data_IF_574718235498
#
_entry.id   IF_574718235498
#
_cell.length_a   1.000
_cell.length_b   1.000
_cell.length_c   1.000
_cell.angle_alpha   90.00
_cell.angle_beta   90.00
_cell.angle_gamma   90.00
#
_symmetry.space_group_name_H-M   'P 1'
#
loop_
_entity.id
_entity.type
_entity.pdbx_description
1 polymer ?
#
# COMPACT_ATOMS: atom_id res chain seq x y z
N UNK A 1 -15.26 -25.02 -8.69
CA UNK A 1 -14.53 -25.41 -10.17
C UNK A 1 -15.61 -25.29 -10.95
N UNK A 2 -15.84 -24.58 -11.55
CA UNK A 2 -17.13 -24.20 -12.85
C UNK A 2 -16.14 -24.21 -14.13
N UNK A 3 -16.78 -25.33 -14.73
CA UNK A 3 -16.40 -25.72 -16.17
C UNK A 3 -15.98 -24.46 -17.29
N UNK A 4 -14.95 -24.48 -17.81
CA UNK A 4 -14.58 -23.48 -18.80
C UNK A 4 -14.94 -23.86 -20.18
N UNK A 5 -15.90 -25.19 -20.21
CA UNK A 5 -16.57 -25.31 -21.80
C UNK A 5 -17.49 -24.75 -21.71
N UNK A 6 -18.12 -24.08 -21.11
CA UNK A 6 -19.83 -23.50 -21.24
C UNK A 6 -19.64 -22.08 -22.38
N UNK A 7 -18.32 -21.39 -21.88
CA UNK A 7 -18.22 -19.72 -22.70
C UNK A 7 -16.76 -19.37 -23.19
N UNK A 8 -16.51 -19.69 -24.26
CA UNK A 8 -15.75 -19.37 -25.01
C UNK A 8 -15.33 -17.81 -25.19
N UNK A 9 -14.27 -17.78 -25.23
CA UNK A 9 -13.68 -15.84 -25.15
C UNK A 9 -14.66 -15.28 -26.45
N UNK A 10 -14.74 -14.28 -25.88
CA UNK A 10 -15.48 -13.27 -26.99
C UNK A 10 -14.57 -12.39 -27.96
N UNK A 11 -14.26 -12.04 -28.98
CA UNK A 11 -13.58 -11.37 -29.98
C UNK A 11 -14.27 -10.07 -30.01
N UNK A 12 -13.88 -8.96 -30.06
CA UNK A 12 -14.48 -7.55 -30.27
C UNK A 12 -13.90 -7.39 -31.51
N UNK A 13 -14.71 -6.41 -32.40
CA UNK A 13 -14.43 -6.07 -33.71
C UNK A 13 -13.09 -5.27 -34.24
N UNK A 14 -11.88 -4.68 -32.91
CA UNK A 14 -10.85 -4.46 -32.50
C UNK A 14 -9.78 -5.65 -32.24
N UNK A 15 -10.41 -7.14 -32.53
CA UNK A 15 -9.39 -7.67 -32.08
C UNK A 15 -9.14 -8.15 -30.50
N UNK A 16 -10.27 -7.56 -30.39
CA UNK A 16 -9.33 -7.41 -28.47
C UNK A 16 -10.68 -9.26 -28.31
N UNK A 17 -9.73 -10.02 -27.32
CA UNK A 17 -10.36 -10.86 -26.47
C UNK A 17 -10.88 -10.75 -25.16
N UNK A 18 -12.01 -11.13 -24.48
CA UNK A 18 -12.53 -10.99 -23.94
C UNK A 18 -13.13 -12.50 -23.21
N UNK A 19 -13.06 -12.31 -21.90
CA UNK A 19 -13.75 -13.39 -20.37
C UNK A 19 -14.65 -13.62 -21.25
N UNK A 20 -15.46 -15.10 -21.94
CA UNK A 20 -17.13 -14.98 -22.35
C UNK A 20 -17.82 -15.21 -21.27
N UNK A 21 -17.73 -15.53 -20.00
CA UNK A 21 -18.55 -15.67 -18.69
C UNK A 21 -18.57 -14.40 -18.19
N UNK A 22 -17.53 -13.55 -18.45
CA UNK A 22 -17.45 -12.40 -17.30
C UNK A 22 -17.09 -10.99 -18.00
N UNK A 23 -17.18 -10.72 -19.69
CA UNK A 23 -16.92 -9.74 -20.47
C UNK A 23 -15.42 -8.59 -19.81
N UNK A 24 -14.28 -9.49 -19.46
CA UNK A 24 -13.35 -8.71 -19.00
C UNK A 24 -12.27 -9.55 -20.09
N UNK A 25 -10.95 -8.64 -20.39
CA UNK A 25 -10.03 -8.78 -20.67
C UNK A 25 -9.21 -9.36 -19.86
N UNK A 26 -8.72 -9.12 -18.88
CA UNK A 26 -8.24 -9.35 -17.82
C UNK A 26 -9.33 -9.90 -16.52
N UNK A 27 -9.66 -11.16 -17.01
CA UNK A 27 -11.26 -11.39 -15.78
C UNK A 27 -10.25 -12.28 -14.43
N UNK A 28 -10.64 -11.14 -13.45
CA UNK A 28 -10.08 -11.35 -12.10
C UNK A 28 -10.99 -12.80 -11.00
N UNK A 29 -12.07 -13.45 -11.89
CA UNK A 29 -12.98 -14.68 -11.31
C UNK A 29 -12.43 -15.85 -12.24
N UNK A 30 -12.23 -15.57 -13.39
CA UNK A 30 -11.34 -16.82 -14.01
C UNK A 30 -9.77 -16.93 -13.97
N UNK A 31 -9.50 -16.03 -13.53
CA UNK A 31 -7.89 -16.01 -13.46
C UNK A 31 -7.42 -16.07 -15.17
N UNK A 32 -7.70 -15.37 -15.75
CA UNK A 32 -7.50 -15.39 -16.92
C UNK A 32 -7.08 -13.93 -17.67
N UNK A 33 -6.09 -13.57 -18.41
CA UNK A 33 -5.65 -12.04 -19.21
C UNK A 33 -5.18 -12.52 -20.72
N UNK A 34 -6.22 -12.04 -21.18
CA UNK A 34 -6.30 -11.90 -22.83
C UNK A 34 -5.53 -10.76 -23.84
N UNK A 35 -4.94 -10.39 -22.73
CA UNK A 35 -3.97 -9.03 -23.25
C UNK A 35 -3.06 -9.49 -24.44
N UNK A 36 -2.21 -10.89 -23.54
CA UNK A 36 -1.27 -11.25 -25.06
C UNK A 36 -1.66 -11.23 -25.83
N UNK A 37 -2.62 -11.18 -26.82
CA UNK A 37 -2.84 -11.46 -28.37
C UNK A 37 -2.97 -10.27 -28.91
N UNK A 38 -2.46 -9.39 -28.01
CA UNK A 38 -2.25 -7.66 -28.70
C UNK A 38 -0.80 -7.42 -28.41
N UNK A 39 -0.02 -8.05 -27.91
CA UNK A 39 1.31 -8.37 -28.80
C UNK A 39 2.03 -8.76 -29.25
N UNK A 40 1.19 -9.66 -30.05
CA UNK A 40 1.75 -10.76 -31.68
C UNK A 40 1.92 -9.45 -32.40
N UNK A 41 0.90 -8.21 -32.88
CA UNK A 41 0.96 -7.47 -33.73
C UNK A 41 1.74 -6.22 -33.37
N UNK A 42 2.24 -6.40 -32.07
CA UNK A 42 3.16 -4.93 -32.48
C UNK A 42 4.49 -5.20 -32.64
N UNK A 43 5.05 -7.09 -32.58
CA UNK A 43 6.30 -7.21 -32.09
C UNK A 43 6.73 -7.61 -33.82
N UNK A 44 5.98 -8.12 -34.96
CA UNK A 44 6.03 -8.66 -36.07
C UNK A 44 6.54 -7.71 -37.30
N UNK A 45 6.37 -6.19 -36.44
CA UNK A 45 6.82 -5.48 -37.96
C UNK A 45 8.19 -4.97 -37.34
N UNK A 46 8.81 -5.56 -36.48
CA UNK A 46 10.22 -4.85 -36.03
C UNK A 46 11.05 -6.49 -37.01
N UNK A 47 10.55 -6.93 -37.82
CA UNK A 47 11.56 -8.83 -38.02
C UNK A 47 11.89 -8.29 -39.95
N UNK A 48 11.20 -7.10 -40.64
CA UNK A 48 11.72 -7.00 -41.90
C UNK A 48 11.98 -5.94 -42.42
N UNK A 49 12.91 -5.80 -42.77
CA UNK A 49 13.67 -4.15 -43.10
C UNK A 49 13.30 -4.17 -44.90
N UNK A 50 12.86 -3.45 -44.83
CA UNK A 50 13.01 -2.83 -47.00
C UNK A 50 12.10 -4.03 -47.41
N UNK A 51 11.03 -3.01 -47.96
CA UNK A 51 10.47 -2.40 -49.32
C UNK A 51 10.28 -1.24 -48.81
N UNK A 52 10.63 -0.34 -50.09
CA UNK A 52 10.28 0.93 -50.58
C UNK A 52 8.99 1.06 -51.18
N UNK A 53 7.94 2.47 -50.82
CA UNK A 53 7.37 3.06 -51.66
C UNK A 53 7.08 4.84 -51.09
N UNK A 54 7.05 5.17 -52.57
CA UNK A 54 7.37 6.40 -52.68
C UNK A 54 6.31 7.58 -52.09
N UNK A 55 6.95 8.99 -51.93
CA UNK A 55 6.32 10.07 -51.15
C UNK A 55 5.02 10.73 -52.49
N UNK A 56 4.46 12.00 -51.90
CA UNK A 56 4.62 13.34 -51.26
C UNK A 56 3.66 14.13 -50.82
N UNK A 57 4.65 15.05 -49.27
CA UNK A 57 3.75 16.54 -49.72
C UNK A 57 2.81 16.74 -48.92
N UNK A 58 3.40 17.68 -47.71
CA UNK A 58 2.31 19.23 -47.79
C UNK A 58 2.66 19.24 -45.92
N UNK A 59 3.50 20.24 -45.29
CA UNK A 59 4.27 21.69 -45.54
C UNK A 59 3.03 22.40 -44.03
N UNK A 60 4.24 22.95 -43.23
CA UNK A 60 4.37 24.28 -42.56
C UNK A 60 3.59 24.06 -41.28
N UNK A 61 3.57 24.39 -40.15
CA UNK A 61 4.45 25.82 -39.70
C UNK A 61 4.95 25.91 -38.43
N UNK A 62 5.97 26.69 -37.96
CA UNK A 62 6.85 26.68 -37.20
C UNK A 62 5.28 27.93 -36.12
N UNK A 63 6.04 27.38 -34.79
CA UNK A 63 6.09 28.56 -34.13
C UNK A 63 7.35 28.64 -32.86
N UNK A 64 8.40 28.76 -32.27
CA UNK A 64 9.21 29.48 -31.45
C UNK A 64 8.80 30.81 -30.47
N UNK A 65 8.92 30.53 -29.19
CA UNK A 65 9.15 31.69 -28.78
C UNK A 65 9.30 31.32 -27.37
N UNK A 66 10.08 30.45 -26.54
CA UNK A 66 11.73 31.80 -25.85
C UNK A 66 11.27 32.28 -24.48
N UNK A 67 12.31 32.21 -23.67
CA UNK A 67 12.71 31.94 -22.20
C UNK A 67 12.10 33.08 -21.50
N UNK A 68 11.71 32.47 -20.14
CA UNK A 68 12.22 34.25 -18.99
C UNK A 68 12.97 33.23 -17.96
N UNK A 69 13.93 33.90 -17.60
CA UNK A 69 14.74 33.45 -16.44
C UNK A 69 14.30 34.42 -15.11
N UNK A 70 14.55 34.01 -14.33
CA UNK A 70 14.32 34.71 -13.19
C UNK A 70 14.57 34.15 -11.57
N UNK A 71 16.14 34.56 -11.61
CA UNK A 71 16.95 33.93 -10.67
C UNK A 71 16.60 35.14 -9.15
N UNK A 72 16.12 34.75 -7.87
CA UNK A 72 16.73 35.41 -6.80
C UNK A 72 16.79 34.78 -5.48
N UNK A 73 17.98 34.91 -4.82
CA UNK A 73 18.49 34.37 -3.81
C UNK A 73 17.91 35.18 -2.22
N UNK A 74 18.48 34.55 -1.48
CA UNK A 74 18.41 34.57 -0.16
C UNK A 74 17.50 34.67 0.99
N UNK A 75 17.60 33.93 2.63
CA UNK A 75 17.01 34.05 3.57
C UNK A 75 17.21 32.75 4.60
N UNK A 76 18.09 33.01 5.12
CA UNK A 76 18.08 31.89 6.26
C UNK A 76 17.19 32.85 6.97
N UNK A 77 16.51 31.59 7.95
CA UNK A 77 16.73 31.72 9.11
C UNK A 77 15.99 30.05 9.84
N UNK A 78 16.86 30.24 11.21
CA UNK A 78 16.70 29.32 12.27
C UNK A 78 15.72 29.34 13.13
N UNK A 79 14.74 28.13 13.81
CA UNK A 79 14.35 28.50 14.96
C UNK A 79 13.75 26.88 15.00
N UNK A 80 14.36 26.06 15.61
CA UNK A 80 13.89 24.67 15.95
C UNK A 80 13.58 24.95 17.46
N UNK A 81 12.91 24.98 18.58
CA UNK A 81 12.17 24.67 19.64
C UNK A 81 12.16 23.64 19.78
N UNK A 82 12.75 22.65 20.89
CA UNK A 82 13.14 21.64 21.07
C UNK A 82 12.03 20.82 22.37
N UNK A 83 11.00 20.39 22.20
CA UNK A 83 10.14 19.87 22.90
C UNK A 83 10.55 18.70 23.77
N UNK A 84 10.67 19.30 25.65
CA UNK A 84 11.72 18.65 26.39
C UNK A 84 10.36 16.97 26.63
N UNK A 85 11.45 16.16 26.86
CA UNK A 85 10.45 14.68 27.25
C UNK A 85 11.16 14.70 29.05
N UNK A 86 10.17 15.42 29.91
CA UNK A 86 10.41 15.41 30.91
C UNK A 86 10.44 13.80 31.34
N UNK A 87 11.51 13.74 32.17
CA UNK A 87 12.09 12.31 33.07
C UNK A 87 11.91 12.72 34.57
N UNK A 88 10.68 12.24 35.20
CA UNK A 88 10.75 12.61 36.76
C UNK A 88 9.64 11.77 37.42
N UNK A 89 10.44 10.92 38.01
CA UNK A 89 9.89 9.65 38.91
C UNK A 89 9.61 10.55 40.16
N UNK A 90 8.03 10.19 40.59
CA UNK A 90 7.95 9.61 42.10
C UNK A 90 6.73 9.14 42.45
N UNK A 91 6.05 8.45 43.28
CA UNK A 91 5.19 7.28 43.28
C UNK A 91 3.70 7.54 43.62
N UNK A 92 2.84 7.52 43.32
CA UNK A 92 1.37 7.34 44.00
C UNK A 92 0.90 5.83 44.49
N UNK A 93 0.34 6.40 45.83
CA UNK A 93 0.38 5.59 47.36
C UNK A 93 -1.03 4.89 46.90
N UNK A 94 -1.01 3.59 47.35
CA UNK A 94 -2.25 2.83 47.73
C UNK A 94 -3.05 3.14 48.53
N UNK A 95 -4.67 2.45 48.18
CA UNK A 95 -5.70 2.51 49.01
C UNK A 95 -6.16 0.74 49.13
N UNK A 96 -6.53 0.69 50.48
CA UNK A 96 -7.05 -0.57 50.58
C UNK A 96 -7.93 -1.52 49.43
N UNK A 97 -8.13 -2.79 49.77
CA UNK A 97 -8.94 -3.96 48.85
C UNK A 97 -10.66 -3.45 49.17
N UNK A 98 -11.24 -3.68 48.47
CA UNK A 98 -13.14 -3.93 48.61
C UNK A 98 -13.34 -5.46 48.06
N UNK A 99 -14.12 -6.28 48.87
CA UNK A 99 -14.32 -7.70 48.07
C UNK A 99 -14.89 -8.27 49.28
N UNK A 100 -16.22 -9.27 48.50
CA UNK A 100 -17.35 -9.50 47.59
C UNK A 100 -18.42 -9.49 48.54
N UNK A 101 -19.63 -9.04 48.40
CA UNK A 101 -20.66 -9.78 48.52
C UNK A 101 -22.01 -9.61 47.04
N UNK A 102 -22.04 -10.78 46.09
CA UNK A 102 -22.93 -11.23 45.18
C UNK A 102 -22.56 -12.13 44.50
N UNK A 103 -23.50 -13.34 44.43
CA UNK A 103 -23.72 -14.63 43.55
C UNK A 103 -23.00 -14.78 42.45
N UNK A 104 -22.07 -15.47 42.10
CA UNK A 104 -21.40 -16.14 41.33
C UNK A 104 -22.76 -16.86 40.39
N UNK A 105 -23.32 -16.63 39.22
CA UNK A 105 -23.49 -16.98 37.71
C UNK A 105 -21.86 -16.88 36.84
N UNK A 106 -21.75 -18.16 36.87
CA UNK A 106 -20.55 -18.66 35.80
C UNK A 106 -20.98 -18.57 34.10
N UNK A 107 -21.67 -16.95 33.35
CA UNK A 107 -21.34 -16.92 32.35
C UNK A 107 -19.72 -17.53 31.43
N UNK A 108 -20.03 -18.42 30.83
CA UNK A 108 -18.62 -18.58 30.29
C UNK A 108 -17.32 -17.87 30.25
N UNK A 109 -16.44 -17.73 30.65
CA UNK A 109 -14.94 -17.31 30.42
C UNK A 109 -14.88 -16.98 29.44
N UNK A 110 -14.91 -16.18 28.64
CA UNK A 110 -14.77 -16.00 27.64
C UNK A 110 -13.18 -16.50 27.05
N UNK A 111 -13.25 -17.33 25.84
CA UNK A 111 -11.98 -17.83 25.66
C UNK A 111 -10.74 -16.75 25.40
N UNK A 112 -9.81 -16.89 26.52
CA UNK A 112 -8.43 -15.61 26.60
C UNK A 112 -8.16 -15.34 24.81
N UNK A 113 -7.99 -14.35 24.83
CA UNK A 113 -7.95 -13.68 23.46
C UNK A 113 -7.10 -14.99 23.04
N UNK A 114 -7.01 -15.38 22.18
CA UNK A 114 -6.52 -16.39 20.78
C UNK A 114 -5.07 -15.46 20.37
N UNK A 115 -4.12 -15.15 20.78
CA UNK A 115 -3.03 -14.52 20.01
C UNK A 115 -3.16 -13.13 19.28
N UNK A 116 -3.51 -12.39 18.72
CA UNK A 116 -3.26 -11.19 18.07
C UNK A 116 -2.34 -11.35 17.24
N UNK A 117 -2.15 -11.71 16.31
CA UNK A 117 -0.97 -11.32 14.83
C UNK A 117 -0.89 -10.11 15.27
N UNK A 118 0.59 -9.81 15.72
CA UNK A 118 0.77 -8.63 15.17
C UNK A 118 1.89 -8.54 14.05
N UNK A 119 2.02 -7.40 13.84
CA UNK A 119 3.30 -6.87 12.50
C UNK A 119 4.85 -6.98 13.06
N UNK A 120 5.40 -7.49 13.12
CA UNK A 120 6.89 -8.07 13.09
C UNK A 120 7.74 -6.50 12.87
N UNK A 121 9.00 -6.27 13.49
CA UNK A 121 9.51 -5.40 13.04
C UNK A 121 10.72 -6.16 12.25
N UNK A 122 10.94 -6.05 11.08
CA UNK A 122 12.08 -5.82 9.97
C UNK A 122 13.58 -5.25 11.04
N UNK A 123 14.40 -6.30 10.70
CA UNK A 123 15.77 -5.46 11.07
C UNK A 123 16.75 -6.50 9.70
N UNK A 124 17.65 -5.15 9.19
CA UNK A 124 17.93 -5.73 8.40
C UNK A 124 19.53 -5.94 8.50
N UNK A 125 20.28 -6.91 7.93
CA UNK A 125 21.62 -7.02 8.63
C UNK A 125 22.34 -5.46 7.70
N UNK A 126 23.13 -5.35 8.62
CA UNK A 126 24.92 -4.01 8.23
C UNK A 126 24.24 -2.90 7.45
N UNK A 127 22.97 -2.32 7.95
CA UNK A 127 23.03 -1.23 7.37
C UNK A 127 22.34 -1.39 5.78
N UNK A 128 21.41 -2.40 5.64
CA UNK A 128 21.71 -2.61 4.16
C UNK A 128 20.37 -1.90 3.46
N UNK A 129 20.03 -1.32 2.34
CA UNK A 129 19.16 -0.97 1.98
C UNK A 129 18.29 -1.84 1.50
N UNK A 130 16.90 -1.35 1.46
CA UNK A 130 15.32 -2.07 0.69
C UNK A 130 16.61 -3.04 -1.01
N UNK A 131 17.17 -2.50 -1.52
CA UNK A 131 17.96 -2.65 -2.87
C UNK A 131 18.67 -3.70 -2.89
N UNK A 132 19.30 -3.80 -1.74
CA UNK A 132 20.85 -4.54 -1.57
C UNK A 132 20.14 -5.90 -1.29
N UNK A 133 18.95 -6.09 0.04
CA UNK A 133 18.13 -7.58 0.28
C UNK A 133 17.18 -8.05 -0.79
N UNK A 134 16.51 -6.91 -1.49
CA UNK A 134 15.50 -7.34 -2.55
C UNK A 134 15.56 -6.92 -3.63
N UNK A 135 15.50 -8.48 -4.75
CA UNK A 135 15.74 -7.60 -6.29
C UNK A 135 14.79 -7.82 -6.75
N UNK A 136 14.73 -7.10 -8.47
CA UNK A 136 13.23 -7.45 -8.81
C UNK A 136 13.85 -9.26 -9.50
N UNK A 137 12.67 -9.72 -9.54
CA UNK A 137 13.35 -11.47 -9.59
C UNK A 137 11.55 -11.44 -10.45
N UNK A 138 11.50 -12.25 -11.29
CA UNK A 138 9.86 -12.75 -12.11
C UNK A 138 10.08 -14.16 -11.31
N UNK A 139 8.68 -14.68 -11.13
CA UNK A 139 8.26 -16.20 -10.67
C UNK A 139 6.71 -16.38 -11.30
N UNK A 140 7.93 -17.59 -11.85
CA UNK A 140 6.38 -18.75 -12.48
C UNK A 140 6.04 -19.59 -11.54
N UNK A 141 4.82 -19.57 -11.85
CA UNK A 141 4.03 -20.35 -10.77
C UNK A 141 2.39 -20.90 -11.47
N UNK A 142 2.09 -22.48 -11.78
CA UNK A 142 1.03 -22.84 -12.22
C UNK A 142 0.51 -21.85 -13.55
N UNK A 143 1.16 -22.13 -14.53
CA UNK A 143 1.45 -21.46 -15.91
C UNK A 143 1.03 -19.95 -16.06
N UNK A 144 1.04 -19.17 -15.18
CA UNK A 144 1.39 -17.96 -14.76
C UNK A 144 2.99 -17.14 -15.87
N UNK A 145 2.59 -16.34 -16.62
CA UNK A 145 3.54 -15.62 -17.36
C UNK A 145 4.25 -14.94 -16.72
N UNK A 146 4.89 -15.31 -15.58
CA UNK A 146 6.00 -14.43 -14.52
C UNK A 146 5.29 -12.91 -13.94
N UNK A 147 5.37 -13.44 -12.73
CA UNK A 147 4.82 -12.55 -11.69
C UNK A 147 6.29 -11.59 -11.42
N UNK A 148 6.45 -10.31 -11.21
CA UNK A 148 7.72 -9.61 -10.89
C UNK A 148 7.74 -9.05 -9.56
N UNK A 149 8.49 -8.92 -8.96
CA UNK A 149 8.14 -8.87 -7.47
C UNK A 149 9.73 -8.57 -7.02
N UNK A 150 9.86 -7.63 -5.88
CA UNK A 150 10.79 -7.46 -5.01
C UNK A 150 11.06 -8.63 -4.24
N UNK A 151 12.51 -9.74 -4.82
CA UNK A 151 12.02 -11.23 -3.54
C UNK A 151 13.48 -10.76 -3.03
N UNK A 152 13.36 -11.37 -2.08
CA UNK A 152 14.64 -11.39 -0.51
C UNK A 152 15.70 -12.32 -1.06
N UNK A 153 17.00 -11.86 -1.74
CA UNK A 153 18.18 -12.15 -1.73
C UNK A 153 18.48 -13.58 -1.45
N UNK A 154 18.50 -13.40 0.20
CA UNK A 154 18.40 -14.57 1.25
C UNK A 154 17.51 -15.55 1.23
N UNK A 155 16.11 -15.01 1.27
CA UNK A 155 14.80 -15.52 1.58
C UNK A 155 13.82 -15.61 0.06
N UNK A 156 13.87 -16.62 -0.69
CA UNK A 156 13.17 -16.09 -2.23
C UNK A 156 11.44 -16.69 -1.84
N UNK A 157 11.09 -16.85 -0.46
CA UNK A 157 9.40 -16.19 -0.26
C UNK A 157 9.62 -15.26 0.73
N UNK A 158 10.42 -14.63 0.77
CA UNK A 158 9.93 -13.04 1.42
C UNK A 158 9.72 -12.43 -0.01
N UNK A 159 8.95 -11.12 0.02
CA UNK A 159 9.09 -10.18 -0.72
C UNK A 159 9.15 -8.67 -0.15
N UNK A 160 9.56 -7.61 -0.80
CA UNK A 160 9.14 -6.27 -0.25
C UNK A 160 7.84 -5.06 -1.25
N UNK A 161 7.46 -4.68 -0.06
CA UNK A 161 6.21 -3.45 -0.94
C UNK A 161 7.11 -2.03 -0.22
N UNK A 162 6.96 -1.15 -1.43
CA UNK A 162 7.18 0.57 -0.67
C UNK A 162 5.89 0.83 -0.30
N UNK A 163 5.74 1.70 1.05
CA UNK A 163 4.07 2.31 0.92
C UNK A 163 4.48 3.47 1.53
N UNK A 164 4.10 5.09 1.07
CA UNK A 164 4.07 6.17 1.54
C UNK A 164 2.43 6.74 1.69
N UNK A 165 2.40 7.78 2.81
CA UNK A 165 1.43 8.75 2.56
C UNK A 165 1.87 10.10 2.29
N UNK A 166 1.05 10.87 1.87
CA UNK A 166 1.09 12.70 1.67
C UNK A 166 0.31 13.14 2.32
N UNK A 167 0.17 14.64 2.87
CA UNK A 167 -1.02 15.24 2.98
C UNK A 167 -0.67 16.98 2.80
N UNK A 168 -1.29 17.00 2.19
CA UNK A 168 -1.06 18.88 1.79
C UNK A 168 -2.17 19.71 2.94
N UNK A 169 -1.18 20.91 3.38
CA UNK A 169 -2.00 21.64 4.27
C UNK A 169 -2.52 21.07 5.35
N UNK A 170 -1.50 19.84 6.07
CA UNK A 170 -1.82 19.03 7.09
C UNK A 170 -1.88 19.91 8.15
N UNK A 171 -2.88 19.71 8.92
CA UNK A 171 -3.08 20.45 10.38
C UNK A 171 -3.97 21.92 10.19
N UNK A 172 -4.24 22.10 8.38
CA UNK A 172 -5.22 23.43 8.15
C UNK A 172 -6.49 22.84 8.30
N UNK A 173 -7.58 24.07 7.62
CA UNK A 173 -8.88 23.55 7.75
C UNK A 173 -9.12 23.04 6.22
N UNK A 174 -8.44 22.68 5.74
CA UNK A 174 -8.86 21.71 4.20
C UNK A 174 -8.05 20.97 3.73
N UNK A 175 -7.45 20.26 4.61
CA UNK A 175 -6.30 19.08 4.38
C UNK A 175 -6.93 17.97 3.04
N UNK A 176 -5.62 18.18 2.33
CA UNK A 176 -5.69 16.71 1.54
C UNK A 176 -4.80 16.05 1.23
N UNK A 177 -5.19 14.54 1.63
CA UNK A 177 -4.42 13.73 1.86
C UNK A 177 -4.15 12.52 0.34
N UNK A 178 -3.29 11.80 0.42
CA UNK A 178 -3.06 10.74 -0.56
C UNK A 178 -2.54 9.69 -0.25
N UNK A 179 -2.13 8.34 -0.53
CA UNK A 179 -1.36 7.09 -0.56
C UNK A 179 -0.75 6.75 -1.26
N UNK A 180 -0.34 6.13 -1.24
CA UNK A 180 0.05 4.71 -2.26
C UNK A 180 1.77 3.77 -1.34
N UNK A 181 1.25 2.75 -2.82
CA UNK A 181 2.45 1.44 -2.98
C UNK A 181 2.77 1.14 -3.84
N UNK A 182 4.41 0.64 -3.58
CA UNK A 182 4.58 0.09 -4.87
C UNK A 182 5.53 -1.12 -4.81
N UNK A 183 4.92 -2.21 -5.63
CA UNK A 183 4.73 -3.70 -5.53
C UNK A 183 5.33 -4.77 -6.68
N UNK A 184 6.24 -3.70 -7.54
CA UNK A 184 7.20 -3.69 -8.65
C UNK A 184 7.71 -3.33 -9.11
N UNK A 185 8.85 -3.21 -9.46
CA UNK A 185 9.96 -2.45 -10.32
C UNK A 185 8.86 -2.20 -11.92
N UNK A 186 8.99 -0.69 -11.70
CA UNK A 186 8.59 0.13 -12.85
C UNK A 186 9.30 -1.09 -14.55
N UNK A 187 8.67 -1.40 -15.48
CA UNK A 187 9.10 -2.14 -16.44
C UNK A 187 9.47 -1.04 -17.83
N UNK A 188 10.49 -0.66 -18.14
CA UNK A 188 9.98 -0.28 -19.23
C UNK A 188 9.73 -0.47 -20.60
N UNK A 189 8.33 -0.05 -21.15
CA UNK A 189 7.26 -0.08 -22.43
C UNK A 189 6.36 -1.24 -21.88
N UNK A 190 6.01 -1.35 -20.31
CA UNK A 190 4.67 -1.72 -20.50
C UNK A 190 4.09 -0.99 -19.18
N UNK A 191 2.66 -0.76 -19.86
CA UNK A 191 1.66 -0.18 -19.09
C UNK A 191 1.16 -0.17 -17.95
N UNK A 192 1.22 -1.90 -17.22
CA UNK A 192 0.84 -2.11 -16.07
C UNK A 192 1.75 -1.10 -14.83
N UNK A 193 1.19 -0.79 -13.91
CA UNK A 193 2.37 0.86 -13.22
C UNK A 193 2.14 -0.62 -12.15
N UNK A 194 3.62 -0.63 -11.77
CA UNK A 194 4.17 -1.60 -10.04
C UNK A 194 3.76 -1.09 -8.71
N UNK A 195 2.73 0.06 -9.09
CA UNK A 195 2.32 0.79 -8.17
C UNK A 195 0.80 0.83 -7.92
N UNK A 196 0.33 0.92 -6.69
CA UNK A 196 -0.95 2.08 -6.73
C UNK A 196 -1.16 2.87 -5.77
N UNK A 197 -1.85 4.15 -5.98
CA UNK A 197 -2.27 5.35 -5.55
C UNK A 197 -3.35 5.62 -5.36
N UNK A 198 -3.98 6.60 -4.22
CA UNK A 198 -5.57 7.40 -4.46
C UNK A 198 -5.39 8.08 -3.41
N UNK A 199 -6.38 9.39 -4.22
CA UNK A 199 -6.42 10.35 -2.98
C UNK A 199 -7.20 9.66 -1.41
N UNK A 200 -6.85 9.71 -0.06
CA UNK A 200 -7.56 9.40 1.19
C UNK A 200 -8.84 9.55 1.14
N UNK A 201 -9.35 8.49 1.40
CA UNK A 201 -10.92 8.58 2.15
C UNK A 201 -11.29 9.35 3.09
N UNK A 202 -12.70 10.12 2.91
CA UNK A 202 -12.96 10.73 3.16
C UNK A 202 -13.80 10.39 4.82
N UNK A 203 -14.20 8.82 4.87
CA UNK A 203 -14.73 8.03 5.62
C UNK A 203 -13.71 7.01 6.21
N UNK A 204 -13.97 6.54 7.04
CA UNK A 204 -13.13 5.81 7.46
C UNK A 204 -13.69 4.24 7.59
N UNK A 205 -13.02 2.99 8.09
CA UNK A 205 -13.39 1.74 7.88
C UNK A 205 -14.79 1.12 8.66
N UNK A 206 -14.98 2.21 9.53
CA UNK A 206 -16.51 2.06 10.21
C UNK A 206 -17.70 3.10 9.31
N UNK A 207 -17.01 3.75 8.88
CA UNK A 207 -18.46 4.69 7.86
C UNK A 207 -18.45 5.72 8.22
N UNK A 208 -17.93 6.05 9.51
CA UNK A 208 -17.63 7.45 9.97
C UNK A 208 -16.73 8.55 9.27
N UNK A 209 -17.29 9.89 9.33
CA UNK A 209 -16.22 11.06 8.69
C UNK A 209 -15.04 10.97 9.36
N UNK A 210 -13.88 11.31 8.40
CA UNK A 210 -12.98 11.45 9.25
C UNK A 210 -11.67 12.56 8.53
N UNK A 211 -11.33 13.63 9.11
CA UNK A 211 -10.19 14.84 8.93
C UNK A 211 -9.09 13.75 8.07
N UNK A 212 -8.48 14.08 6.91
CA UNK A 212 -7.31 14.12 6.34
C UNK A 212 -5.87 14.27 7.31
N UNK A 213 -5.24 13.62 7.48
CA UNK A 213 -3.72 13.60 8.01
C UNK A 213 -2.81 12.79 7.39
N UNK A 214 -1.48 13.32 7.36
CA UNK A 214 -0.54 12.37 7.04
C UNK A 214 -0.49 10.99 7.79
N UNK A 215 -0.84 11.10 8.73
CA UNK A 215 -0.72 9.97 10.01
C UNK A 215 -1.27 8.63 9.41
N UNK A 216 -2.91 9.29 9.19
CA UNK A 216 -3.74 8.53 8.25
C UNK A 216 -3.48 7.92 7.19
N UNK A 217 -3.27 8.76 6.29
CA UNK A 217 -2.57 8.59 4.76
C UNK A 217 -1.43 7.45 5.08
N UNK A 218 -0.01 7.72 5.76
CA UNK A 218 0.37 6.46 5.96
C UNK A 218 0.08 5.13 6.73
N UNK A 219 -0.68 5.15 7.18
CA UNK A 219 -1.36 3.92 7.72
C UNK A 219 -2.13 3.68 6.96
N UNK A 220 -3.01 4.26 5.61
CA UNK A 220 -4.29 3.71 5.00
C UNK A 220 -2.95 3.27 3.86
N UNK A 221 -2.09 3.93 3.45
CA UNK A 221 -0.66 2.79 2.50
C UNK A 221 -0.66 1.91 2.67
N UNK A 222 -0.17 1.35 4.05
CA UNK A 222 0.22 -0.18 4.39
C UNK A 222 -0.30 -0.80 4.56
N UNK A 223 -1.92 -0.43 4.94
CA UNK A 223 -3.20 -1.19 4.56
C UNK A 223 -3.34 -1.84 3.39
N UNK A 224 -3.49 -1.05 2.55
CA UNK A 224 -3.73 -0.81 1.06
C UNK A 224 -2.77 -2.15 0.64
N UNK A 225 -1.64 -1.78 0.85
CA UNK A 225 -0.37 -2.60 0.53
C UNK A 225 -0.55 -3.80 0.93
N UNK A 226 -1.09 -4.13 2.33
CA UNK A 226 -1.00 -5.86 2.47
C UNK A 226 -2.63 -6.38 2.12
N UNK A 227 -3.52 -5.48 2.09
CA UNK A 227 -4.72 -5.95 1.23
C UNK A 227 -4.08 -6.69 -0.26
N UNK A 228 -3.92 -5.77 -0.76
CA UNK A 228 -3.71 -6.39 -2.04
C UNK A 228 -2.91 -7.51 -2.20
N UNK A 229 -1.73 -7.51 -1.25
CA UNK A 229 -0.74 -8.29 -1.49
C UNK A 229 -1.12 -9.71 -0.65
N UNK A 230 -2.57 -9.33 0.13
CA UNK A 230 -3.41 -10.77 0.28
C UNK A 230 -3.66 -11.59 -0.52
N UNK A 231 -4.26 -10.99 -1.83
CA UNK A 231 -4.98 -11.69 -3.06
C UNK A 231 -3.62 -11.92 -4.05
N UNK A 232 -2.74 -11.02 -4.08
CA UNK A 232 -1.93 -10.78 -5.18
C UNK A 232 -0.20 -11.65 -5.05
N UNK A 233 0.04 -11.90 -3.53
CA UNK A 233 1.22 -12.54 -3.10
C UNK A 233 1.23 -14.20 -2.87
N UNK A 234 0.03 -14.97 -2.79
CA UNK A 234 0.34 -15.87 -2.70
C UNK A 234 1.16 -16.87 -2.61
N UNK A 235 2.23 -16.65 -3.09
CA UNK A 235 3.12 -17.26 -3.74
C UNK A 235 4.46 -17.07 -2.48
N UNK A 236 4.28 -16.14 -1.72
CA UNK A 236 5.20 -15.87 -0.29
C UNK A 236 4.23 -16.05 0.91
N UNK A 237 5.27 -16.58 1.86
CA UNK A 237 5.41 -17.03 3.19
C UNK A 237 5.49 -16.09 3.81
N UNK A 238 5.95 -14.65 3.73
CA UNK A 238 6.17 -13.13 4.21
C UNK A 238 6.29 -12.31 3.20
N UNK A 239 5.57 -10.60 4.05
CA UNK A 239 5.99 -9.62 3.07
C UNK A 239 6.45 -8.67 4.09
N UNK A 240 7.61 -7.51 3.63
CA UNK A 240 8.07 -6.76 3.99
C UNK A 240 7.74 -5.68 3.28
N UNK A 241 7.01 -4.83 4.31
CA UNK A 241 6.66 -3.31 4.37
C UNK A 241 7.56 -2.28 4.55
N UNK A 242 8.33 -1.96 3.73
CA UNK A 242 8.96 -0.68 3.85
C UNK A 242 8.48 0.70 3.37
N UNK A 243 8.34 1.91 4.89
CA UNK A 243 7.98 2.97 4.98
C UNK A 243 8.47 3.89 5.93
N UNK A 244 9.08 5.38 5.79
CA UNK A 244 9.32 6.21 6.10
C UNK A 244 8.42 6.81 7.04
N UNK A 245 7.37 6.04 7.67
CA UNK A 245 6.35 6.55 8.79
C UNK A 245 7.27 5.76 10.17
N UNK A 246 7.37 7.13 10.95
CA UNK A 246 8.23 6.24 12.28
C UNK A 246 6.84 5.98 13.33
N UNK A 247 5.46 6.79 12.65
CA UNK A 247 4.49 6.15 13.09
C UNK A 247 3.62 5.58 12.69
N UNK A 248 4.09 5.08 11.76
CA UNK A 248 3.14 3.46 12.00
C UNK A 248 4.37 2.40 12.12
N UNK A 249 5.56 2.48 11.84
CA UNK A 249 6.36 1.21 12.33
C UNK A 249 6.19 1.23 13.74
N UNK A 250 5.98 1.77 14.64
CA UNK A 250 6.50 2.14 16.26
C UNK A 250 4.81 1.71 16.91
N UNK A 251 4.14 2.54 16.21
CA UNK A 251 2.68 2.16 16.70
C UNK A 251 2.02 0.40 16.35
N UNK A 252 2.29 0.17 15.02
CA UNK A 252 2.59 -1.64 15.08
C UNK A 252 3.06 -2.07 15.61
N UNK A 253 4.69 -1.78 15.88
CA UNK A 253 5.67 -3.11 16.70
C UNK A 253 5.31 -3.19 18.05
N UNK A 254 4.91 -1.80 18.80
CA UNK A 254 5.13 -1.50 20.17
C UNK A 254 4.06 -1.18 20.23
N UNK A 255 3.06 -0.25 19.99
CA UNK A 255 1.58 0.37 20.39
C UNK A 255 0.71 -0.58 20.60
N UNK A 256 0.42 -0.97 19.50
CA UNK A 256 -0.81 -2.13 19.33
C UNK A 256 -0.63 -3.19 20.48
N UNK A 257 0.34 -3.57 20.74
CA UNK A 257 0.08 -4.36 22.00
C UNK A 257 -0.25 -4.13 23.59
N UNK A 258 -0.13 -2.28 23.29
CA UNK A 258 -0.26 -1.58 25.05
C UNK A 258 -1.74 -1.13 24.48
N UNK A 259 -1.99 -0.81 23.17
CA UNK A 259 -3.46 -0.30 22.92
C UNK A 259 -4.32 -1.63 23.51
N UNK A 260 -4.26 -2.64 22.66
CA UNK A 260 -4.86 -3.79 22.97
C UNK A 260 -5.52 -4.36 24.30
N UNK A 261 -4.11 -4.13 25.30
CA UNK A 261 -4.46 -4.46 26.39
C UNK A 261 -5.18 -3.36 27.36
N UNK A 262 -5.07 -2.17 27.22
CA UNK A 262 -5.13 -0.81 27.99
C UNK A 262 -6.64 -0.06 27.13
N UNK A 263 -7.48 -0.61 26.62
CA UNK A 263 -8.70 -0.66 26.08
C UNK A 263 -8.56 0.60 24.64
N UNK A 264 -7.73 0.99 24.32
CA UNK A 264 -7.12 1.39 23.30
C UNK A 264 -7.20 3.18 23.52
N UNK A 265 -6.27 3.35 24.63
CA UNK A 265 -6.19 4.44 25.03
C UNK A 265 -4.99 5.22 25.35
N UNK A 266 -4.74 6.72 24.97
CA UNK A 266 -2.91 7.15 24.88
C UNK A 266 -2.48 7.27 26.97
N UNK A 267 -1.22 7.50 27.33
CA UNK A 267 -1.08 7.80 28.35
C UNK A 267 -1.72 8.86 29.48
N UNK A 268 -2.70 9.81 28.26
CA UNK A 268 -3.30 10.79 29.49
C UNK A 268 -4.66 10.05 29.35
N UNK A 269 -5.03 8.99 29.30
CA UNK A 269 -6.43 7.83 29.46
C UNK A 269 -7.35 8.39 28.69
N UNK A 270 -6.75 9.21 27.15
CA UNK A 270 -7.76 9.46 26.14
C UNK A 270 -7.63 8.52 24.83
N UNK A 271 -8.96 8.36 24.39
CA UNK A 271 -8.95 7.25 22.92
C UNK A 271 -7.78 7.59 22.43
N UNK A 272 -7.01 6.72 21.99
CA UNK A 272 -5.84 6.85 20.55
C UNK A 272 -6.52 7.37 19.64
N UNK A 273 -5.74 8.00 18.65
CA UNK A 273 -6.17 8.66 17.34
C UNK A 273 -6.38 7.33 16.41
N UNK A 274 -6.81 7.69 15.42
CA UNK A 274 -6.83 6.36 14.28
C UNK A 274 -6.91 4.74 14.47
N UNK A 275 -8.08 5.30 15.98
CA UNK A 275 -8.40 3.52 15.96
C UNK A 275 -9.22 2.77 14.94
N UNK A 276 -9.68 3.44 14.53
CA UNK A 276 -10.40 2.67 12.88
C UNK A 276 -9.28 1.92 12.08
N UNK A 277 -8.34 2.44 11.41
CA UNK A 277 -7.32 2.30 11.04
C UNK A 277 -6.39 1.04 11.43
N UNK A 278 -6.25 1.25 13.07
CA UNK A 278 -5.40 0.39 13.44
C UNK A 278 -5.85 -1.00 13.79
N UNK A 279 -7.46 -0.94 14.07
CA UNK A 279 -8.59 -2.22 14.14
C UNK A 279 -8.14 -3.04 12.75
N UNK A 280 -8.42 -2.07 11.41
CA UNK A 280 -8.57 -2.81 10.16
C UNK A 280 -6.78 -3.08 10.18
N UNK A 281 -5.72 -2.76 10.17
CA UNK A 281 -4.74 -3.12 9.93
C UNK A 281 -4.32 -4.08 11.03
N UNK A 282 -4.63 -4.55 12.16
CA UNK A 282 -4.58 -5.83 13.28
C UNK A 282 -6.09 -6.88 12.21
N UNK A 283 -7.01 -6.76 11.13
CA UNK A 283 -7.87 -7.56 10.71
C UNK A 283 -7.43 -8.21 9.51
N UNK A 284 -6.47 -7.05 9.11
CA UNK A 284 -6.08 -7.56 7.52
C UNK A 284 -4.34 -8.53 8.20
N UNK A 285 -3.77 -8.33 8.96
CA UNK A 285 -2.76 -9.26 9.86
C UNK A 285 -2.93 -10.64 10.30
N UNK A 286 -4.52 -10.70 11.11
CA UNK A 286 -5.13 -11.74 11.23
C UNK A 286 -5.10 -12.50 9.97
N UNK A 287 -5.87 -12.39 9.17
CA UNK A 287 -6.06 -12.79 7.70
C UNK A 287 -4.64 -13.18 7.07
N UNK A 288 -3.35 -12.69 7.28
CA UNK A 288 -2.17 -13.17 6.65
C UNK A 288 -1.78 -14.05 7.67
N UNK A 289 -2.01 -14.41 8.69
CA UNK A 289 -1.63 -15.19 9.50
C UNK A 289 -2.70 -16.56 9.65
N UNK A 290 -3.60 -16.45 9.34
CA UNK A 290 -4.53 -17.54 8.87
C UNK A 290 -3.83 -18.01 7.56
N UNK A 291 -3.49 -17.90 7.18
CA UNK A 291 -2.40 -18.80 5.77
C UNK A 291 -1.42 -18.80 5.95
N UNK A 292 -0.97 -18.83 7.26
CA UNK A 292 0.57 -19.28 7.41
C UNK A 292 1.53 -17.95 7.31
N UNK A 293 1.25 -16.69 7.42
CA UNK A 293 1.99 -16.01 6.13
C UNK A 293 2.16 -14.69 7.06
N UNK A 294 3.73 -14.14 6.63
CA UNK A 294 4.19 -13.14 8.26
C UNK A 294 4.22 -11.76 8.01
N UNK A 295 3.90 -11.14 8.15
CA UNK A 295 3.74 -9.84 7.90
C UNK A 295 5.39 -8.51 8.83
N UNK A 296 6.07 -7.84 8.01
CA UNK A 296 7.27 -7.32 8.74
C UNK A 296 6.71 -5.79 8.40
N UNK A 297 7.46 -4.66 9.10
CA UNK A 297 7.33 -4.07 8.67
C UNK A 297 8.99 -3.43 8.88
N UNK A 298 9.25 -2.44 8.06
CA UNK A 298 10.67 -1.88 7.59
C UNK A 298 10.71 -0.39 7.65
N UNK A 299 11.31 0.12 8.74
CA UNK A 299 11.52 1.27 8.63
C UNK A 299 12.81 1.97 8.31
N UNK A 300 12.36 2.77 7.38
CA UNK A 300 13.47 3.17 6.09
C UNK A 300 13.89 4.63 5.88
N UNK A 301 15.14 4.98 5.75
CA UNK A 301 15.38 6.68 5.18
C UNK A 301 14.53 7.15 4.01
N UNK A 302 13.81 8.35 4.25
CA UNK A 302 13.02 8.48 3.64
C UNK A 302 13.50 9.12 1.98
N UNK A 303 14.64 8.92 1.72
CA UNK A 303 15.56 8.74 0.29
C UNK A 303 15.28 7.64 -0.01
N UNK A 304 15.02 6.61 0.62
CA UNK A 304 14.71 5.34 -0.29
C UNK A 304 13.77 5.08 -0.54
N UNK A 305 12.14 6.00 -0.44
CA UNK A 305 10.74 5.87 -0.06
C UNK A 305 10.09 7.28 -1.06
N UNK A 306 10.99 7.43 -2.03
CA UNK A 306 10.60 8.67 -2.28
C UNK A 306 9.77 8.71 -3.77
N UNK A 307 10.18 7.80 -4.01
CA UNK A 307 8.50 6.88 -5.61
C UNK A 307 7.42 6.76 -4.60
N UNK A 308 7.12 6.29 -3.64
CA UNK A 308 5.92 6.02 -2.66
C UNK A 308 5.25 7.03 -2.11
N UNK A 309 5.88 8.03 -1.69
CA UNK A 309 6.54 9.53 -1.21
C UNK A 309 5.66 10.52 -2.42
N UNK A 310 6.28 9.90 -3.44
CA UNK A 310 5.92 11.42 -4.62
C UNK A 310 4.53 10.96 -5.23
N UNK A 311 4.22 9.35 -5.11
CA UNK A 311 3.08 9.15 -6.35
C UNK A 311 1.66 9.53 -4.66
N UNK A 312 2.21 9.47 -3.69
CA UNK A 312 0.68 9.95 -2.76
C UNK A 312 1.01 11.33 -2.99
N UNK A 313 1.69 12.14 -2.84
CA UNK A 313 1.51 13.56 -3.24
C UNK A 313 0.89 13.91 -4.65
N UNK A 314 1.14 12.95 -5.87
CA UNK A 314 0.02 13.08 -7.07
C UNK A 314 -1.45 12.98 -6.35
N UNK A 315 -1.27 11.46 -6.51
CA UNK A 315 -2.77 11.28 -5.58
C UNK A 315 -3.60 12.22 -4.97
N UNK A 316 -2.97 13.22 -4.09
CA UNK A 316 -4.09 13.94 -3.54
C UNK A 316 -4.48 15.20 -4.21
N UNK A 317 -4.09 15.24 -5.85
CA UNK A 317 -4.57 16.06 -6.62
C UNK A 317 -5.51 15.36 -7.75
N UNK A 318 -5.19 14.12 -7.67
CA UNK A 318 -6.62 13.34 -8.03
C UNK A 318 -8.02 13.61 -7.70
N UNK A 319 -9.00 13.53 -8.50
CA UNK A 319 -10.25 13.80 -8.30
C UNK A 319 -10.79 12.80 -7.32
N UNK A 320 -11.40 13.16 -5.39
CA UNK A 320 -11.59 12.53 -4.54
C UNK A 320 -12.50 11.56 -5.02
N UNK A 321 -12.40 10.32 -5.58
CA UNK A 321 -13.45 9.21 -6.29
C UNK A 321 -14.09 9.03 -4.43
N UNK A 322 -15.20 9.13 -4.42
CA UNK A 322 -16.26 8.77 -3.00
C UNK A 322 -15.96 7.51 -3.01
N UNK A 323 -14.98 6.90 -2.95
CA UNK A 323 -14.64 4.94 -2.72
C UNK A 323 -14.95 4.85 -1.49
N UNK A 324 -16.18 3.93 -1.17
CA UNK A 324 -16.55 3.39 0.17
C UNK A 324 -14.69 2.58 0.80
N UNK A 325 -15.04 3.10 1.83
CA UNK A 325 -13.14 2.13 2.70
C UNK A 325 -13.86 0.55 2.25
N UNK A 326 -12.96 0.40 1.27
CA UNK A 326 -13.26 -1.35 0.94
C UNK A 326 -13.15 -1.35 -0.09
N UNK A 327 -13.10 -1.14 -1.29
CA UNK A 327 -12.75 -1.66 -2.93
C UNK A 327 -10.88 -0.88 -3.12
N UNK A 328 -10.13 -1.95 -2.72
CA UNK A 328 -9.34 -2.40 -3.63
C UNK A 328 -9.38 -3.60 -4.02
N UNK A 329 -10.76 -3.93 -4.03
CA UNK A 329 -11.11 -5.09 -5.16
C UNK A 329 -12.39 -4.75 -6.63
N UNK A 330 -11.40 -4.77 -7.77
CA UNK A 330 -12.16 -4.58 -8.76
C UNK A 330 -12.61 -3.36 -9.30
N UNK A 331 -11.94 -2.39 -9.00
CA UNK A 331 -12.05 -0.72 -9.86
C UNK A 331 -10.66 -0.28 -9.97
N UNK A 332 -9.62 -0.86 -11.16
CA UNK A 332 -9.08 0.00 -11.74
C UNK A 332 -9.17 -0.63 -13.38
N UNK A 333 -9.57 0.32 -13.82
CA UNK A 333 -9.72 0.04 -15.05
C UNK A 333 -8.25 0.82 -15.97
#
# INVERSE_FOLDING_TARGET
MTDHSLNPPITLSNGQLLCGAHGFVTCAKCCVDYTFMQQLDAGYSCLMPGLRDTSPSSDSQSCVMSDVSGICSSGADTSVTPMMIDTGSEPCSESPPIVPTGILIALDEDPKPKMTALPKRFIPPKSASPRDLFKPRYIFHGGHPGLQRFVGVEDSHQFLVYAGGACLKNGNDIPKAGWSFIFKPRTPGCQTSGRISAHLETTGPTGEARKPTSQRAELRAVIAALRYMYMHGSLFNSVVVATDSHYVVTGATRGLRKWLSNGWTNCSGEPIRNRDLWQDLLDVVHSWAKKNREVYLWMIPRKWNREADGFARLAVTSRPVPVDFGELIGHWQ
#
